data_IF_278244436646
#
_entry.id   IF_278244436646
#
_cell.length_a   1.000
_cell.length_b   1.000
_cell.length_c   1.000
_cell.angle_alpha   90.00
_cell.angle_beta   90.00
_cell.angle_gamma   90.00
#
_symmetry.space_group_name_H-M   'P 1'
#
loop_
_entity.id
_entity.type
_entity.pdbx_description
1 polymer ?
#
# COMPACT_ATOMS: atom_id res chain seq x y z
N UNK A 1 11.07 19.36 3.31
CA UNK A 1 11.51 18.48 3.41
C UNK A 1 10.65 17.42 5.02
N UNK A 2 9.64 17.61 4.58
CA UNK A 2 8.67 16.33 5.97
C UNK A 2 8.05 16.16 5.47
N UNK A 3 7.95 15.87 4.00
CA UNK A 3 7.05 14.61 3.52
C UNK A 3 7.28 14.62 2.16
N UNK A 4 7.60 13.23 1.48
CA UNK A 4 7.79 12.58 -0.04
C UNK A 4 6.76 13.21 -0.60
N UNK A 5 5.54 13.76 -0.54
CA UNK A 5 4.86 13.54 -1.13
C UNK A 5 4.47 14.90 -2.66
N UNK A 6 5.51 15.70 -2.45
CA UNK A 6 5.98 16.82 -3.46
C UNK A 6 6.72 15.79 -4.66
N UNK A 7 7.42 15.08 -4.25
CA UNK A 7 7.67 14.58 -5.30
C UNK A 7 6.94 13.67 -6.31
N UNK A 8 6.34 13.08 -5.45
CA UNK A 8 4.90 12.14 -6.11
C UNK A 8 3.87 12.95 -7.14
N UNK A 9 3.69 13.75 -6.68
CA UNK A 9 2.40 14.32 -7.41
C UNK A 9 2.67 14.42 -8.86
N UNK A 10 3.95 15.50 -9.27
CA UNK A 10 3.84 15.35 -10.72
C UNK A 10 4.24 14.31 -11.34
N UNK A 11 4.56 12.92 -10.56
CA UNK A 11 4.56 11.80 -11.88
C UNK A 11 3.12 11.51 -12.32
N UNK A 12 1.84 12.05 -11.91
CA UNK A 12 1.08 11.89 -12.08
C UNK A 12 0.29 10.55 -12.38
N UNK A 13 0.96 9.82 -11.25
CA UNK A 13 0.86 8.09 -11.10
C UNK A 13 -0.58 8.12 -10.31
N UNK A 14 -1.09 6.99 -10.13
CA UNK A 14 -2.59 6.79 -9.38
C UNK A 14 -2.18 6.53 -7.70
N UNK A 15 -0.52 6.73 -7.29
CA UNK A 15 -0.19 6.90 -6.05
C UNK A 15 -0.90 7.45 -5.58
N UNK A 16 -1.09 8.90 -5.75
CA UNK A 16 -1.51 10.00 -5.32
C UNK A 16 -2.77 9.42 -4.33
N UNK A 17 -3.87 8.64 -5.42
CA UNK A 17 -4.89 8.30 -4.64
C UNK A 17 -5.08 7.28 -3.31
N UNK A 18 -3.98 6.94 -2.98
CA UNK A 18 -3.77 5.95 -1.91
C UNK A 18 -3.50 6.64 -0.16
N UNK A 19 -3.37 8.32 -0.58
CA UNK A 19 -3.16 9.19 0.96
C UNK A 19 -4.60 9.80 1.32
N UNK A 20 -5.25 10.18 -0.32
CA UNK A 20 -6.80 10.57 -0.39
C UNK A 20 -7.81 9.49 -0.05
N UNK A 21 -7.48 8.47 -0.45
CA UNK A 21 -8.33 7.27 0.14
C UNK A 21 -8.10 6.83 1.55
N UNK A 22 -7.34 7.23 2.01
CA UNK A 22 -7.19 6.87 3.90
C UNK A 22 -7.31 8.18 4.23
N UNK A 23 -7.60 9.27 4.02
CA UNK A 23 -7.94 10.53 4.47
C UNK A 23 -9.61 10.50 4.27
N UNK A 24 -10.40 10.17 3.59
CA UNK A 24 -11.69 10.31 2.69
C UNK A 24 -11.89 8.78 3.48
N UNK A 25 -11.43 7.87 3.77
CA UNK A 25 -12.06 6.48 4.92
C UNK A 25 -12.26 7.36 6.15
N UNK A 26 -11.21 7.76 6.27
CA UNK A 26 -11.19 8.65 7.92
C UNK A 26 -12.11 9.43 8.15
N UNK A 27 -12.88 10.30 7.13
CA UNK A 27 -14.05 11.40 7.19
C UNK A 27 -15.02 10.83 6.75
N UNK A 28 -15.17 9.59 6.22
CA UNK A 28 -16.44 8.65 6.04
C UNK A 28 -16.42 7.89 7.52
N UNK A 29 -15.75 7.91 8.39
CA UNK A 29 -15.78 7.15 9.61
C UNK A 29 -16.48 8.20 10.58
N UNK A 30 -15.83 9.66 10.11
CA UNK A 30 -16.73 10.62 11.12
C UNK A 30 -17.60 11.28 11.18
N UNK A 31 -18.44 11.25 9.43
CA UNK A 31 -19.22 11.57 8.92
C UNK A 31 -20.35 12.00 10.12
N UNK A 32 -20.79 12.69 9.67
CA UNK A 32 -22.36 13.45 10.84
C UNK A 32 -23.73 13.53 10.18
N UNK A 33 -23.55 12.99 8.65
CA UNK A 33 -24.62 13.38 8.21
C UNK A 33 -24.78 12.29 6.77
N UNK A 34 -26.19 11.97 6.62
CA UNK A 34 -26.25 11.17 5.04
C UNK A 34 -25.40 11.75 3.59
N UNK A 35 -25.75 13.02 3.71
CA UNK A 35 -24.61 13.87 2.41
C UNK A 35 -23.19 13.47 2.61
N UNK A 36 -22.83 13.91 3.52
CA UNK A 36 -21.02 13.12 4.09
C UNK A 36 -21.06 11.90 3.86
N UNK A 37 -21.91 10.80 4.36
CA UNK A 37 -21.40 9.69 3.74
C UNK A 37 -21.63 9.80 2.36
N UNK A 38 -22.36 9.77 1.18
CA UNK A 38 -22.46 10.02 0.16
C UNK A 38 -21.17 10.78 -0.29
N UNK A 39 -21.13 11.63 0.20
CA UNK A 39 -19.30 12.78 -0.54
C UNK A 39 -18.44 11.59 -0.55
N UNK A 40 -18.02 11.29 0.91
CA UNK A 40 -16.83 10.89 1.41
C UNK A 40 -16.86 9.57 0.81
N UNK A 41 -17.56 8.72 1.04
CA UNK A 41 -18.24 7.37 0.33
C UNK A 41 -17.26 7.33 -1.41
N UNK A 42 -18.45 8.11 -2.07
CA UNK A 42 -18.38 8.31 -3.08
C UNK A 42 -16.40 8.31 -3.62
N UNK A 43 -15.65 9.54 -2.59
CA UNK A 43 -14.71 9.65 -3.07
C UNK A 43 -13.20 8.62 -2.65
N UNK A 44 -13.57 7.64 -1.93
CA UNK A 44 -12.99 6.45 -1.11
C UNK A 44 -13.30 5.56 -2.15
N UNK A 45 -14.10 4.95 -2.90
CA UNK A 45 -14.60 4.62 -3.97
C UNK A 45 -13.78 4.44 -5.17
N UNK A 46 -14.02 5.82 -5.31
CA UNK A 46 -13.38 6.79 -6.54
C UNK A 46 -11.35 6.02 -6.42
N UNK A 47 -10.78 7.13 -4.90
CA UNK A 47 -10.03 6.57 -5.01
C UNK A 47 -9.10 5.06 -4.87
N UNK A 48 -10.29 4.14 -4.70
CA UNK A 48 -10.31 2.86 -4.89
C UNK A 48 -10.08 2.26 -5.56
N UNK A 49 -10.84 2.61 -7.07
CA UNK A 49 -11.23 2.22 -7.94
C UNK A 49 -9.59 2.68 -9.18
N UNK A 50 -9.15 3.97 -9.04
CA UNK A 50 -7.69 4.11 -9.56
C UNK A 50 -6.76 3.66 -9.44
N UNK A 51 -6.53 2.34 -8.45
CA UNK A 51 -5.07 1.64 -8.82
C UNK A 51 -5.15 0.16 -7.68
N UNK A 52 -5.17 -1.09 -8.10
CA UNK A 52 -5.71 -2.43 -8.02
C UNK A 52 -5.41 -2.57 -6.43
N UNK A 53 -3.86 -2.12 -6.05
CA UNK A 53 -3.09 -1.92 -4.70
C UNK A 53 -4.50 -1.59 -3.84
N UNK A 54 -4.95 -0.43 -4.09
CA UNK A 54 -5.87 0.67 -3.40
C UNK A 54 -7.55 -0.07 -2.78
N UNK A 55 -7.57 -1.46 -3.60
CA UNK A 55 -8.86 -2.29 -3.67
C UNK A 55 -8.40 -2.95 -2.38
N UNK A 56 -7.47 -3.90 -2.51
CA UNK A 56 -6.22 -4.59 -1.13
C UNK A 56 -6.54 -3.61 -0.04
N UNK A 57 -5.55 -2.72 0.10
CA UNK A 57 -5.37 -1.55 0.74
C UNK A 57 -6.78 -1.47 1.42
N UNK A 58 -8.24 -1.03 0.79
CA UNK A 58 -9.32 -0.36 1.88
C UNK A 58 -10.03 -1.60 2.28
N UNK A 59 -9.96 -2.90 1.72
CA UNK A 59 -10.55 -4.22 1.86
C UNK A 59 -9.63 -4.30 3.58
N UNK A 60 -8.47 -4.46 3.59
CA UNK A 60 -7.53 -5.18 4.45
C UNK A 60 -7.51 -4.19 5.45
N UNK A 61 -7.60 -2.83 5.59
CA UNK A 61 -7.79 -1.57 6.37
C UNK A 61 -9.45 -2.18 6.65
N UNK A 62 -10.23 -1.64 6.43
CA UNK A 62 -11.73 -1.42 6.37
C UNK A 62 -12.17 -3.06 8.11
N UNK A 63 -11.29 -4.22 7.12
CA UNK A 63 -11.83 -5.53 8.15
C UNK A 63 -10.67 -4.88 8.96
N UNK A 64 -9.51 -4.78 8.70
CA UNK A 64 -8.92 -5.12 10.41
C UNK A 64 -9.33 -3.65 12.00
N UNK A 65 -9.81 -2.42 10.83
CA UNK A 65 -10.72 -1.93 11.84
C UNK A 65 -11.91 -2.33 12.59
N UNK A 66 -12.30 -3.24 11.75
CA UNK A 66 -13.35 -4.06 12.15
C UNK A 66 -13.22 -5.20 12.92
N UNK A 67 -11.89 -6.03 12.93
CA UNK A 67 -11.73 -7.05 14.04
C UNK A 67 -11.19 -6.18 15.18
N UNK A 68 -10.55 -5.07 15.06
CA UNK A 68 -10.17 -4.39 15.96
C UNK A 68 -11.39 -3.71 16.95
N UNK A 69 -11.95 -3.12 16.47
CA UNK A 69 -13.53 -3.15 17.37
C UNK A 69 -13.79 -4.36 17.94
N UNK A 70 -14.80 -5.83 17.11
CA UNK A 70 -14.15 -6.74 17.75
C UNK A 70 -14.20 -7.26 19.17
N UNK A 71 -12.58 -6.93 18.95
CA UNK A 71 -11.98 -7.03 20.33
C UNK A 71 -12.26 -6.46 21.08
N UNK A 72 -12.12 -4.77 20.82
CA UNK A 72 -12.36 -4.02 22.12
C UNK A 72 -14.21 -4.26 22.79
N UNK A 73 -14.63 -4.44 21.68
CA UNK A 73 -16.29 -4.69 22.35
C UNK A 73 -16.63 -6.05 23.17
N UNK A 74 -15.75 -6.76 22.64
CA UNK A 74 -15.44 -8.01 23.48
C UNK A 74 -15.09 -7.92 25.11
N UNK A 75 -13.86 -7.40 25.18
CA UNK A 75 -13.15 -6.90 26.13
C UNK A 75 -13.58 -6.26 27.24
N UNK A 76 -14.50 -5.41 26.68
CA UNK A 76 -15.29 -4.11 27.61
C UNK A 76 -17.04 -4.83 28.22
N UNK A 77 -17.62 -5.91 27.34
CA UNK A 77 -18.24 -6.77 27.77
C UNK A 77 -18.13 -8.01 28.81
N UNK A 78 -17.04 -8.27 28.83
CA UNK A 78 -16.10 -9.45 30.00
C UNK A 78 -16.40 -8.60 31.45
N UNK A 79 -17.09 -9.11 32.28
CA UNK A 79 -17.65 -8.58 33.68
C UNK A 79 -16.25 -8.43 34.88
N UNK A 80 -15.01 -8.26 34.34
CA UNK A 80 -13.75 -8.16 34.76
C UNK A 80 -12.94 -6.82 34.83
N UNK A 81 -13.88 -5.65 33.56
CA UNK A 81 -13.41 -4.52 33.07
C UNK A 81 -15.07 -3.31 33.66
N UNK A 82 -15.81 -4.07 34.08
CA UNK A 82 -16.83 -2.65 34.34
C UNK A 82 -16.45 -1.44 35.45
N UNK A 83 -15.39 -2.02 36.40
CA UNK A 83 -14.72 -0.94 37.81
C UNK A 83 -13.82 -0.32 36.76
N UNK A 84 -13.17 -0.47 35.66
CA UNK A 84 -12.50 0.88 34.88
C UNK A 84 -12.84 1.52 33.96
N UNK A 85 -14.00 1.29 33.25
CA UNK A 85 -14.31 1.65 32.23
C UNK A 85 -15.27 2.85 32.58
N UNK A 86 -15.17 3.72 32.78
CA UNK A 86 -16.15 4.93 32.92
C UNK A 86 -16.31 6.07 31.92
N UNK A 87 -15.46 5.37 30.59
CA UNK A 87 -15.52 6.22 29.29
C UNK A 87 -16.66 5.99 28.78
N UNK A 88 -18.23 6.60 28.89
CA UNK A 88 -19.14 6.48 27.76
C UNK A 88 -18.31 7.32 26.51
N UNK A 89 -18.32 5.96 25.40
CA UNK A 89 -18.24 5.97 23.94
C UNK A 89 -19.37 7.66 23.49
N UNK A 90 -18.60 8.16 22.54
CA UNK A 90 -19.05 9.32 22.34
C UNK A 90 -20.43 9.34 21.58
N UNK A 91 -21.49 10.16 21.56
CA UNK A 91 -22.59 9.76 21.71
C UNK A 91 -23.05 10.84 20.28
N UNK A 92 -22.48 10.15 19.08
CA UNK A 92 -23.25 10.60 17.48
C UNK A 92 -22.68 9.04 16.77
N UNK A 93 -23.91 8.66 16.58
CA UNK A 93 -23.76 7.24 15.77
C UNK A 93 -22.59 5.98 16.11
N UNK A 94 -23.02 4.96 16.50
CA UNK A 94 -22.40 4.27 17.05
C UNK A 94 -21.16 3.99 16.18
N UNK A 95 -19.81 4.17 16.19
CA UNK A 95 -18.82 4.05 15.53
C UNK A 95 -18.59 2.53 14.44
N UNK A 96 -19.42 1.67 15.62
CA UNK A 96 -19.70 0.29 14.97
C UNK A 96 -20.29 0.16 13.67
N UNK A 97 -21.38 0.95 13.42
CA UNK A 97 -21.88 0.96 12.40
C UNK A 97 -21.22 1.35 11.28
N UNK A 98 -20.67 2.59 11.45
CA UNK A 98 -19.83 3.42 10.30
C UNK A 98 -18.58 2.38 9.62
N UNK A 99 -17.66 1.60 10.68
CA UNK A 99 -16.83 0.52 10.50
C UNK A 99 -17.61 -0.55 9.54
N UNK A 100 -18.69 -1.08 9.94
CA UNK A 100 -19.13 -1.76 9.05
C UNK A 100 -19.95 -1.64 7.72
N UNK A 101 -20.43 -0.51 7.77
CA UNK A 101 -20.40 0.25 6.59
C UNK A 101 -19.39 0.37 5.48
N UNK A 102 -18.11 0.73 6.14
CA UNK A 102 -17.32 1.21 5.18
C UNK A 102 -16.41 -0.49 4.99
N UNK A 103 -16.80 -1.37 5.81
CA UNK A 103 -16.02 -2.54 5.07
C UNK A 103 -17.21 -2.82 4.05
N UNK A 104 -18.35 -2.80 4.28
CA UNK A 104 -19.63 -3.15 2.85
C UNK A 104 -19.35 -2.31 1.74
N UNK A 105 -18.72 -1.07 1.56
CA UNK A 105 -18.17 -0.21 0.84
C UNK A 105 -17.20 -0.49 0.10
N UNK A 106 -16.06 -1.21 0.81
CA UNK A 106 -14.97 -2.14 0.43
C UNK A 106 -15.33 -2.79 -0.80
N UNK A 107 -16.27 -3.45 -0.77
CA UNK A 107 -16.68 -4.21 -1.88
C UNK A 107 -16.94 -3.85 -3.46
N UNK A 108 -17.49 -2.46 -3.16
CA UNK A 108 -18.27 -1.94 -4.20
C UNK A 108 -16.99 -1.53 -5.57
N UNK A 109 -15.58 -1.15 -4.86
CA UNK A 109 -14.75 -1.16 -6.00
C UNK A 109 -14.15 -2.28 -6.59
N UNK A 110 -14.34 -3.67 -6.13
CA UNK A 110 -14.39 -4.82 -6.24
C UNK A 110 -15.37 -5.15 -7.26
N UNK A 111 -16.45 -4.95 -7.18
CA UNK A 111 -17.77 -5.21 -7.94
C UNK A 111 -17.18 -4.07 -9.33
N UNK A 112 -17.36 -2.84 -9.68
CA UNK A 112 -16.91 -1.74 -10.46
C UNK A 112 -16.03 -2.55 -11.07
N UNK A 113 -14.76 -2.70 -10.54
CA UNK A 113 -13.92 -3.67 -11.69
C UNK A 113 -13.60 -4.37 -12.11
N UNK A 114 -14.46 -5.42 -11.34
CA UNK A 114 -14.69 -6.67 -12.23
C UNK A 114 -15.95 -6.84 -13.28
N UNK A 115 -16.81 -6.14 -12.80
CA UNK A 115 -17.77 -5.52 -13.55
C UNK A 115 -17.28 -4.94 -14.93
N UNK A 116 -16.39 -3.81 -15.16
CA UNK A 116 -15.99 -3.76 -16.17
C UNK A 116 -14.84 -4.48 -16.72
N UNK A 117 -14.17 -5.37 -16.39
CA UNK A 117 -13.60 -6.01 -17.04
C UNK A 117 -14.54 -7.17 -17.63
N UNK A 118 -15.42 -7.64 -17.27
CA UNK A 118 -16.43 -8.36 -17.84
C UNK A 118 -17.21 -7.68 -19.08
N UNK A 119 -17.91 -6.34 -18.65
CA UNK A 119 -18.35 -5.89 -19.81
C UNK A 119 -17.24 -5.46 -20.88
N UNK A 120 -16.20 -5.31 -20.52
CA UNK A 120 -14.68 -5.22 -22.14
C UNK A 120 -14.66 -6.50 -22.93
N UNK A 121 -15.34 -7.61 -22.12
CA UNK A 121 -15.10 -9.33 -22.40
C UNK A 121 -13.67 -9.83 -22.02
N UNK A 122 -12.86 -9.39 -20.77
CA UNK A 122 -11.76 -10.06 -20.44
C UNK A 122 -12.18 -11.08 -19.38
N UNK A 123 -13.31 -11.08 -19.46
CA UNK A 123 -13.82 -12.18 -18.14
C UNK A 123 -13.76 -11.81 -16.82
N UNK A 124 -14.20 -12.49 -15.69
CA UNK A 124 -14.05 -12.59 -14.16
C UNK A 124 -13.06 -12.18 -13.58
N UNK A 125 -12.67 -11.32 -13.81
CA UNK A 125 -11.13 -10.93 -13.63
C UNK A 125 -10.90 -9.25 -12.82
N UNK A 126 -9.78 -9.09 -11.78
CA UNK A 126 -9.52 -7.68 -11.50
C UNK A 126 -8.32 -7.33 -12.86
N UNK A 127 -7.78 -7.63 -12.74
CA UNK A 127 -6.26 -7.63 -13.84
C UNK A 127 -6.66 -8.59 -14.44
N UNK A 128 -5.69 -8.54 -16.06
CA UNK A 128 -5.51 -9.51 -17.14
C UNK A 128 -4.07 -9.72 -16.74
N UNK A 129 -3.36 -8.75 -16.24
CA UNK A 129 -1.52 -9.36 -16.01
C UNK A 129 -1.17 -9.48 -14.65
N UNK A 130 -2.39 -9.96 -13.83
CA UNK A 130 -2.36 -10.39 -12.23
C UNK A 130 -1.58 -11.37 -12.19
N UNK A 131 -1.21 -12.67 -12.92
CA UNK A 131 -0.69 -13.48 -12.58
C UNK A 131 0.80 -13.24 -13.33
N UNK A 132 1.34 -12.25 -13.75
CA UNK A 132 2.60 -12.17 -13.92
C UNK A 132 3.35 -11.33 -13.28
N UNK A 133 2.99 -10.36 -12.25
CA UNK A 133 3.13 -9.92 -11.06
C UNK A 133 3.18 -10.80 -10.09
N UNK A 134 2.08 -11.45 -10.11
CA UNK A 134 2.20 -12.91 -8.67
C UNK A 134 3.31 -13.81 -9.04
N UNK A 135 4.28 -14.09 -9.88
CA UNK A 135 4.98 -15.48 -10.71
C UNK A 135 6.39 -14.72 -10.06
N UNK A 136 6.31 -13.21 -10.47
CA UNK A 136 7.27 -12.50 -10.40
C UNK A 136 8.11 -12.17 -9.25
N UNK A 137 6.98 -12.00 -7.93
CA UNK A 137 6.73 -12.26 -6.67
C UNK A 137 7.50 -13.31 -6.24
N UNK A 138 6.56 -14.78 -6.73
CA UNK A 138 7.35 -15.56 -6.15
C UNK A 138 8.91 -16.32 -6.76
N UNK A 139 9.09 -15.59 -7.60
CA UNK A 139 10.67 -15.65 -7.99
C UNK A 139 11.46 -15.07 -7.14
N UNK A 140 10.84 -13.45 -6.82
CA UNK A 140 11.62 -12.85 -5.45
C UNK A 140 12.25 -13.45 -4.49
N UNK A 141 10.76 -14.24 -4.06
CA UNK A 141 10.89 -14.31 -2.56
C UNK A 141 10.94 -15.95 -2.33
N UNK A 142 11.48 -16.63 -3.55
CA UNK A 142 12.00 -18.04 -3.76
C UNK A 142 11.25 -18.63 -3.70
N UNK A 143 10.04 -18.54 -3.76
CA UNK A 143 9.04 -20.36 -3.60
C UNK A 143 8.75 -20.47 -5.39
N UNK A 144 8.96 -19.77 -6.21
CA UNK A 144 9.28 -19.96 -7.86
C UNK A 144 10.36 -21.22 -7.66
N UNK A 145 11.73 -20.73 -6.89
CA UNK A 145 12.63 -21.45 -7.84
C UNK A 145 12.37 -23.00 -6.74
N UNK A 146 12.03 -22.95 -5.43
CA UNK A 146 11.58 -24.19 -4.70
C UNK A 146 10.50 -25.44 -5.71
N UNK A 147 9.38 -24.56 -5.92
CA UNK A 147 8.41 -25.15 -6.77
C UNK A 147 8.74 -25.76 -8.15
N UNK A 148 9.30 -25.08 -8.56
CA UNK A 148 10.52 -25.58 -10.09
C UNK A 148 11.54 -27.06 -9.88
N UNK A 149 12.12 -26.79 -8.53
CA UNK A 149 13.00 -27.28 -8.15
C UNK A 149 12.28 -29.09 -8.10
N UNK A 150 10.81 -28.74 -7.51
CA UNK A 150 10.27 -30.32 -7.36
C UNK A 150 9.24 -30.37 -8.20
N UNK A 151 9.41 -29.82 -9.14
CA UNK A 151 7.82 -30.12 -9.80
C UNK A 151 8.48 -30.19 -11.48
N UNK A 152 9.04 -29.95 -11.72
CA UNK A 152 9.55 -29.37 -13.59
C UNK A 152 10.48 -31.10 -14.06
N UNK A 153 10.27 -31.94 -13.58
CA UNK A 153 10.77 -33.26 -13.37
C UNK A 153 9.47 -34.35 -14.02
N UNK A 154 8.58 -34.16 -13.25
CA UNK A 154 7.18 -34.63 -13.38
C UNK A 154 6.26 -34.34 -14.17
N UNK A 155 6.09 -32.53 -14.39
CA UNK A 155 5.98 -31.58 -14.95
C UNK A 155 6.39 -30.18 -15.65
N UNK A 156 7.09 -30.56 -16.81
CA UNK A 156 7.70 -29.48 -17.79
C UNK A 156 6.90 -28.65 -17.68
N UNK A 157 7.62 -27.17 -17.85
CA UNK A 157 7.61 -25.79 -18.08
C UNK A 157 7.96 -25.20 -18.44
N UNK A 158 7.66 -23.93 -19.54
CA UNK A 158 8.86 -23.20 -20.27
C UNK A 158 9.59 -22.07 -19.10
N UNK A 159 9.35 -22.34 -18.14
CA UNK A 159 9.84 -21.59 -16.89
C UNK A 159 11.08 -22.78 -15.88
N UNK A 160 10.71 -23.79 -16.38
CA UNK A 160 11.84 -24.91 -15.80
C UNK A 160 13.30 -24.71 -16.51
N UNK A 161 13.40 -24.41 -17.73
CA UNK A 161 14.59 -23.96 -18.45
C UNK A 161 15.86 -22.62 -17.67
N UNK A 162 14.71 -21.83 -16.79
CA UNK A 162 14.92 -20.87 -16.43
C UNK A 162 15.09 -21.09 -14.94
N UNK A 163 15.06 -22.50 -14.27
CA UNK A 163 15.25 -22.40 -12.83
C UNK A 163 16.01 -22.00 -12.22
N UNK A 164 17.32 -22.23 -12.68
CA UNK A 164 18.83 -22.16 -12.01
C UNK A 164 19.16 -20.66 -12.23
N UNK A 165 18.44 -19.99 -12.90
CA UNK A 165 18.58 -18.71 -13.22
C UNK A 165 17.51 -17.62 -13.55
N UNK A 166 16.75 -17.45 -12.56
CA UNK A 166 15.79 -16.64 -12.08
C UNK A 166 16.73 -15.40 -11.08
N UNK A 167 15.41 -14.20 -11.81
CA UNK A 167 16.02 -12.82 -10.89
C UNK A 167 15.88 -12.88 -9.62
N UNK A 168 16.68 -11.87 -9.17
CA UNK A 168 16.29 -11.58 -7.55
C UNK A 168 15.10 -10.82 -7.36
N UNK A 169 14.65 -9.77 -8.46
CA UNK A 169 13.66 -9.21 -8.21
C UNK A 169 12.82 -9.39 -9.01
N UNK A 170 11.37 -8.74 -8.24
CA UNK A 170 9.98 -8.90 -9.19
C UNK A 170 10.43 -8.06 -10.58
N UNK A 171 10.76 -7.09 -10.54
CA UNK A 171 11.02 -5.58 -11.77
C UNK A 171 11.59 -6.82 -12.38
N UNK A 172 12.55 -7.06 -12.13
CA UNK A 172 13.42 -7.84 -13.18
C UNK A 172 13.28 -8.87 -14.05
N UNK A 173 11.95 -9.42 -13.42
CA UNK A 173 11.09 -10.37 -14.08
C UNK A 173 10.16 -10.04 -14.90
N UNK A 174 9.90 -8.86 -14.80
CA UNK A 174 8.14 -8.61 -15.45
C UNK A 174 9.03 -7.36 -16.54
N UNK A 175 9.93 -6.30 -16.38
CA UNK A 175 10.05 -5.60 -17.53
C UNK A 175 11.54 -5.65 -17.85
N UNK A 176 12.02 -6.40 -18.11
CA UNK A 176 12.91 -6.77 -18.99
C UNK A 176 12.65 -7.80 -20.71
N UNK A 177 13.36 -6.63 -21.08
CA UNK A 177 12.81 -6.56 -22.35
C UNK A 177 12.92 -8.00 -23.27
N UNK A 178 14.25 -8.20 -22.74
CA UNK A 178 14.41 -9.90 -23.20
C UNK A 178 14.47 -10.82 -22.32
N UNK A 179 13.75 -10.34 -21.00
CA UNK A 179 13.91 -11.56 -19.72
C UNK A 179 12.84 -12.57 -20.11
N UNK A 180 12.91 -13.50 -18.60
CA UNK A 180 12.04 -14.81 -18.73
C UNK A 180 10.60 -14.61 -19.20
N UNK A 181 9.90 -13.31 -18.75
CA UNK A 181 8.46 -13.17 -18.95
C UNK A 181 8.34 -13.53 -20.48
N UNK A 182 9.15 -12.88 -21.40
CA UNK A 182 8.76 -12.59 -22.85
C UNK A 182 9.39 -14.44 -23.35
N UNK A 183 10.62 -15.09 -22.88
CA UNK A 183 10.88 -16.15 -23.07
C UNK A 183 9.74 -16.95 -23.01
N UNK A 184 8.67 -16.75 -21.85
CA UNK A 184 8.12 -17.70 -21.16
C UNK A 184 6.04 -17.42 -21.59
N UNK A 185 6.20 -17.10 -22.87
CA UNK A 185 4.94 -16.51 -23.39
C UNK A 185 4.55 -15.29 -22.90
N UNK A 186 5.06 -14.34 -22.70
CA UNK A 186 4.75 -12.56 -22.31
C UNK A 186 3.30 -12.95 -21.45
N UNK A 187 3.23 -11.88 -21.67
CA UNK A 187 1.79 -10.98 -21.09
C UNK A 187 0.63 -11.56 -21.07
N UNK A 188 0.63 -12.16 -22.19
CA UNK A 188 -0.72 -13.24 -22.43
C UNK A 188 -0.70 -14.29 -23.01
N UNK A 189 0.40 -15.02 -23.33
CA UNK A 189 -0.14 -16.46 -23.18
C UNK A 189 0.72 -17.12 -22.20
N UNK A 190 1.37 -16.97 -21.02
CA UNK A 190 2.03 -17.41 -19.90
C UNK A 190 0.60 -17.82 -18.65
N UNK A 191 -0.47 -16.87 -19.52
CA UNK A 191 -1.62 -17.00 -18.14
C UNK A 191 -2.01 -18.48 -17.77
N UNK A 192 -2.20 -19.25 -18.40
CA UNK A 192 -2.55 -20.54 -18.46
C UNK A 192 -1.60 -21.61 -17.00
N UNK A 193 -0.62 -21.50 -17.89
CA UNK A 193 0.73 -22.34 -16.96
C UNK A 193 1.16 -21.28 -15.76
N UNK A 194 1.42 -20.24 -15.46
CA UNK A 194 1.56 -19.35 -13.71
C UNK A 194 0.64 -19.40 -13.43
N UNK A 195 -0.57 -19.66 -13.94
CA UNK A 195 -2.25 -19.92 -13.05
C UNK A 195 -2.07 -21.31 -12.62
N UNK A 196 -1.38 -22.09 -12.85
CA UNK A 196 -1.18 -23.74 -12.44
C UNK A 196 -0.13 -23.66 -11.65
N UNK A 197 0.99 -22.60 -11.68
CA UNK A 197 2.13 -22.97 -10.89
C UNK A 197 1.62 -22.34 -9.40
N UNK A 198 0.99 -20.91 -9.42
CA UNK A 198 0.32 -20.03 -8.66
C UNK A 198 -0.56 -21.18 -7.93
N UNK A 199 -1.84 -21.28 -8.48
CA UNK A 199 -2.41 -22.93 -8.08
C UNK A 199 -1.95 -23.95 -6.84
N UNK A 200 -0.82 -24.42 -7.69
CA UNK A 200 -0.02 -25.69 -6.74
C UNK A 200 0.43 -24.88 -5.75
N UNK A 201 1.50 -23.42 -5.67
CA UNK A 201 1.77 -23.39 -4.38
C UNK A 201 0.83 -22.96 -3.49
N UNK A 202 -0.47 -22.86 -4.14
CA UNK A 202 -1.49 -22.08 -2.70
C UNK A 202 -2.32 -23.66 -2.07
N UNK A 203 -2.38 -24.44 -3.23
CA UNK A 203 -2.75 -25.66 -2.72
C UNK A 203 -2.23 -26.77 -1.47
N UNK A 204 -0.58 -26.47 -1.44
CA UNK A 204 -0.17 -27.13 -0.54
C UNK A 204 0.44 -26.16 0.90
N UNK A 205 0.24 -27.22 2.01
CA UNK A 205 0.40 -26.11 3.45
C UNK A 205 1.80 -26.29 3.59
N UNK A 206 3.08 -26.54 3.10
CA UNK A 206 4.59 -26.46 2.78
C UNK A 206 4.44 -24.75 2.12
N UNK A 207 3.73 -24.51 1.02
CA UNK A 207 4.44 -23.46 0.33
C UNK A 207 3.29 -22.33 1.18
N UNK A 208 2.07 -22.97 1.22
CA UNK A 208 1.38 -21.83 2.41
C UNK A 208 1.73 -21.47 3.11
N UNK A 209 3.31 -22.19 4.18
CA UNK A 209 3.57 -21.53 5.06
C UNK A 209 4.93 -20.23 4.50
N UNK A 210 5.61 -20.75 3.52
CA UNK A 210 6.29 -19.83 2.88
C UNK A 210 5.89 -18.33 1.89
N UNK A 211 4.39 -18.51 1.64
CA UNK A 211 3.81 -17.33 1.27
C UNK A 211 3.68 -16.65 2.93
N UNK A 212 3.14 -17.09 3.44
CA UNK A 212 2.61 -16.16 5.07
C UNK A 212 3.85 -15.58 5.49
N UNK A 213 5.44 -16.41 5.75
CA UNK A 213 6.73 -15.83 5.88
C UNK A 213 7.33 -14.79 5.51
N UNK A 214 7.32 -14.88 3.84
CA UNK A 214 7.98 -14.77 2.97
C UNK A 214 6.88 -13.09 2.94
N UNK A 215 5.87 -13.49 3.16
CA UNK A 215 4.85 -11.99 3.12
C UNK A 215 5.42 -10.84 4.11
N UNK A 216 5.34 -11.90 5.13
CA UNK A 216 5.97 -11.17 6.87
C UNK A 216 6.79 -10.52 6.46
N UNK A 217 8.10 -10.72 6.36
CA UNK A 217 8.80 -10.43 5.81
C UNK A 217 9.57 -8.86 4.59
N UNK A 218 8.68 -9.24 3.41
CA UNK A 218 8.82 -8.09 2.75
C UNK A 218 7.80 -7.00 3.14
N UNK A 219 6.74 -7.77 4.18
CA UNK A 219 6.00 -6.47 4.90
C UNK A 219 6.95 -5.42 5.68
N UNK A 220 7.48 -6.57 6.63
CA UNK A 220 9.05 -5.77 7.32
C UNK A 220 9.97 -4.60 6.58
N UNK A 221 10.23 -5.31 5.57
CA UNK A 221 11.10 -4.53 4.50
C UNK A 221 10.54 -3.03 4.12
N UNK A 222 9.04 -3.67 3.31
CA UNK A 222 8.64 -2.61 2.94
C UNK A 222 8.15 -1.45 3.86
N UNK A 223 7.59 -1.35 4.72
CA UNK A 223 7.66 -0.03 6.09
C UNK A 223 9.16 0.50 6.50
N UNK A 224 10.11 0.12 6.04
CA UNK A 224 11.53 0.00 6.24
C UNK A 224 11.74 1.16 5.19
N UNK A 225 11.45 1.34 3.71
CA UNK A 225 11.82 1.62 2.96
C UNK A 225 10.93 2.89 2.39
N UNK A 226 11.31 3.95 2.79
CA UNK A 226 10.28 5.30 3.09
C UNK A 226 11.39 6.32 1.62
N UNK A 227 12.12 5.78 1.67
CA UNK A 227 12.88 7.10 0.83
C UNK A 227 12.47 7.37 -0.82
N UNK A 228 12.56 8.69 -0.70
CA UNK A 228 12.21 9.39 -2.16
C UNK A 228 13.37 8.96 -3.55
N UNK A 229 13.18 9.21 -4.56
CA UNK A 229 13.94 8.66 -5.54
C UNK A 229 13.75 7.68 -6.50
N UNK A 230 13.03 6.60 -5.92
CA UNK A 230 12.86 4.98 -7.02
C UNK A 230 11.66 5.95 -7.94
N UNK A 231 12.20 5.78 -9.42
CA UNK A 231 11.13 6.56 -10.03
C UNK A 231 11.91 8.01 -11.08
N UNK A 232 12.41 8.25 -9.98
CA UNK A 232 12.47 9.83 -10.28
C UNK A 232 14.33 9.96 -10.73
N UNK A 233 14.95 8.75 -11.70
CA UNK A 233 16.10 8.81 -11.29
C UNK A 233 16.06 8.89 -13.47
N UNK A 234 17.24 9.06 -14.24
CA UNK A 234 17.63 8.97 -15.50
C UNK A 234 16.93 8.18 -15.88
N UNK A 235 16.18 8.32 -16.97
CA UNK A 235 15.24 7.49 -17.90
C UNK A 235 16.45 6.14 -18.93
N UNK A 236 16.08 5.54 -19.33
CA UNK A 236 17.07 5.04 -20.00
C UNK A 236 16.58 5.33 -21.93
N UNK A 237 17.48 5.84 -22.15
CA UNK A 237 16.90 6.70 -23.71
C UNK A 237 16.82 5.32 -24.88
N UNK A 238 17.40 4.40 -24.26
CA UNK A 238 16.98 3.00 -25.45
C UNK A 238 16.43 2.16 -24.56
N UNK A 239 15.55 2.60 -23.39
CA UNK A 239 14.29 1.79 -22.75
C UNK A 239 13.41 1.70 -24.01
N UNK A 240 12.30 0.88 -23.55
CA UNK A 240 10.52 0.80 -23.91
C UNK A 240 10.20 2.04 -24.58
N UNK A 241 9.87 2.75 -23.18
CA UNK A 241 9.57 4.00 -23.25
C UNK A 241 9.97 5.10 -23.67
N UNK A 242 11.29 4.85 -23.91
CA UNK A 242 12.28 5.95 -24.48
C UNK A 242 11.57 6.17 -26.17
N UNK A 243 11.93 4.67 -26.72
CA UNK A 243 11.54 3.97 -27.76
C UNK A 243 10.04 4.68 -28.33
N UNK A 244 9.42 4.11 -27.15
CA UNK A 244 8.07 4.73 -27.89
C UNK A 244 7.76 6.30 -28.03
N UNK A 245 8.41 7.33 -26.73
CA UNK A 245 8.63 8.59 -26.71
C UNK A 245 8.89 9.46 -27.81
N UNK A 246 10.15 8.51 -28.40
CA UNK A 246 10.58 8.90 -29.80
C UNK A 246 9.70 8.87 -30.76
N UNK A 247 8.77 7.81 -31.25
CA UNK A 247 8.46 7.11 -32.09
C UNK A 247 6.73 7.86 -32.04
N UNK A 248 6.54 8.70 -31.10
CA UNK A 248 4.50 8.22 -31.13
C UNK A 248 5.19 10.30 -30.97
N UNK A 249 5.52 10.99 -30.06
CA UNK A 249 5.97 12.24 -29.23
C UNK A 249 7.43 12.70 -30.30
N UNK A 250 8.08 12.74 -31.24
CA UNK A 250 9.65 13.02 -31.77
C UNK A 250 9.83 14.23 -30.89
N UNK A 251 9.05 15.43 -30.75
CA UNK A 251 9.48 16.80 -30.32
C UNK A 251 9.75 16.88 -28.65
N UNK A 252 8.85 16.09 -28.10
CA UNK A 252 8.58 15.79 -26.37
C UNK A 252 9.67 14.94 -26.34
N UNK A 253 10.37 14.05 -27.17
CA UNK A 253 11.74 13.22 -27.11
C UNK A 253 12.83 13.76 -26.83
N UNK A 254 12.76 14.86 -27.88
CA UNK A 254 13.87 15.82 -27.71
C UNK A 254 14.18 16.42 -27.16
N UNK A 255 13.40 17.40 -26.19
CA UNK A 255 13.11 18.06 -24.85
C UNK A 255 13.74 16.94 -23.52
N UNK A 256 12.97 15.76 -23.43
CA UNK A 256 13.41 15.11 -22.30
C UNK A 256 14.78 14.15 -22.47
N UNK A 257 15.20 14.40 -24.09
CA UNK A 257 16.53 13.65 -23.94
C UNK A 257 17.51 14.92 -23.99
N UNK A 258 17.73 15.52 -24.51
CA UNK A 258 18.22 17.00 -24.37
C UNK A 258 18.35 18.12 -23.70
N UNK A 259 16.92 18.23 -23.20
CA UNK A 259 16.98 19.95 -22.71
C UNK A 259 16.84 19.55 -21.09
N UNK A 260 16.31 18.36 -20.77
CA UNK A 260 15.89 17.92 -19.00
C UNK A 260 16.84 17.53 -18.17
N UNK A 261 16.75 18.71 -17.48
CA UNK A 261 17.85 18.61 -15.76
C UNK A 261 17.89 17.37 -15.80
N UNK A 262 16.99 16.79 -14.89
CA UNK A 262 16.62 15.52 -14.65
C UNK A 262 17.51 14.47 -15.47
N UNK A 263 17.42 14.42 -16.84
CA UNK A 263 18.48 13.46 -17.52
C UNK A 263 19.65 13.75 -17.38
N UNK A 264 20.22 14.95 -17.21
CA UNK A 264 21.74 15.70 -17.43
C UNK A 264 22.13 15.27 -15.88
N UNK A 265 21.76 15.73 -15.31
CA UNK A 265 22.44 16.11 -13.99
C UNK A 265 22.08 14.88 -13.37
N UNK A 266 20.72 13.75 -13.08
CA UNK A 266 20.42 13.52 -12.20
C UNK A 266 19.73 13.88 -10.76
N UNK A 267 19.21 13.44 -10.01
CA UNK A 267 18.69 13.89 -8.89
C UNK A 267 19.49 12.77 -7.81
N UNK A 268 20.09 13.77 -6.59
CA UNK A 268 20.80 13.04 -5.51
C UNK A 268 19.76 13.53 -4.10
N UNK A 269 19.02 12.47 -3.66
CA UNK A 269 17.81 13.01 -2.47
C UNK A 269 18.31 12.01 -1.30
N UNK A 270 19.57 11.79 -0.97
CA UNK A 270 20.75 11.48 0.07
C UNK A 270 20.09 12.14 1.70
N UNK A 271 20.11 13.29 1.11
CA UNK A 271 20.20 14.70 2.25
C UNK A 271 19.22 15.18 2.34
N UNK A 272 17.99 14.71 1.14
CA UNK A 272 16.61 15.06 1.14
C UNK A 272 15.96 14.16 2.16
N UNK A 273 16.25 12.47 1.81
CA UNK A 273 15.64 11.06 2.71
C UNK A 273 16.56 11.14 3.92
N UNK A 274 17.64 11.53 4.48
CA UNK A 274 18.47 11.91 5.87
C UNK A 274 17.31 12.82 6.45
N UNK A 275 17.01 13.90 6.07
CA UNK A 275 16.68 14.81 7.15
C UNK A 275 15.03 14.15 7.21
N UNK A 276 14.32 13.71 5.84
CA UNK A 276 13.13 13.35 6.34
C UNK A 276 13.07 12.48 7.26
N UNK A 277 13.88 10.94 7.00
CA UNK A 277 13.86 10.14 7.92
C UNK A 277 13.95 9.98 9.34
N UNK A 278 15.35 11.34 10.03
CA UNK A 278 15.44 11.49 11.08
C UNK A 278 14.36 12.91 11.62
N UNK A 279 13.76 13.82 11.25
CA UNK A 279 12.35 14.45 11.34
C UNK A 279 11.44 13.60 11.66
N UNK A 280 11.19 12.41 11.14
CA UNK A 280 9.71 11.49 11.17
C UNK A 280 10.07 10.61 12.00
N UNK A 281 11.10 9.97 12.28
CA UNK A 281 11.60 9.26 13.32
C UNK A 281 11.63 9.84 14.63
N UNK A 282 12.22 11.41 15.09
CA UNK A 282 11.45 12.04 16.07
C UNK A 282 10.16 12.26 16.27
N UNK A 283 9.53 12.94 15.45
CA UNK A 283 8.14 13.12 15.79
C UNK A 283 7.22 11.74 15.76
N UNK A 284 7.41 10.69 15.67
CA UNK A 284 6.97 9.18 15.58
C UNK A 284 7.41 8.79 17.06
N UNK A 285 8.18 8.57 17.26
CA UNK A 285 9.55 8.87 18.25
C UNK A 285 8.57 9.65 19.82
N UNK A 286 8.31 10.92 19.41
CA UNK A 286 7.75 11.28 20.63
C UNK A 286 6.03 11.56 20.66
N UNK A 287 5.71 11.25 19.98
CA UNK A 287 4.01 10.90 19.66
C UNK A 287 4.25 9.78 20.29
N UNK A 288 4.36 8.55 19.92
CA UNK A 288 4.65 7.37 20.51
C UNK A 288 4.47 7.41 22.14
N UNK A 289 5.81 8.53 23.01
CA UNK A 289 5.96 8.32 23.85
C UNK A 289 4.57 9.10 24.86
N UNK A 290 4.08 10.50 24.07
CA UNK A 290 2.75 10.87 24.61
C UNK A 290 1.72 10.08 24.96
N UNK A 291 1.44 8.69 23.77
CA UNK A 291 0.67 7.78 23.95
C UNK A 291 0.75 6.56 25.18
N UNK A 292 1.73 6.47 24.95
CA UNK A 292 2.62 6.04 26.48
C UNK A 292 2.56 5.82 27.37
N UNK A 293 2.08 7.33 27.62
CA UNK A 293 2.30 8.40 29.02
C UNK A 293 0.61 8.70 29.17
N UNK A 294 -0.08 8.88 28.21
CA UNK A 294 -1.51 8.79 28.49
C UNK A 294 -1.76 8.13 27.11
N UNK A 295 -2.60 6.78 27.09
CA UNK A 295 -3.17 5.90 26.03
C UNK A 295 -4.71 6.33 26.01
N UNK A 296 -5.15 7.39 26.75
CA UNK A 296 -6.51 8.13 26.53
C UNK A 296 -6.61 9.08 25.68
N UNK A 297 -5.46 9.97 25.46
CA UNK A 297 -5.42 10.99 24.77
C UNK A 297 -6.34 10.49 23.09
N UNK A 298 -6.78 11.73 22.36
CA UNK A 298 -7.85 11.51 21.68
C UNK A 298 -7.03 10.90 20.32
N UNK A 299 -5.98 11.37 20.39
CA UNK A 299 -4.60 11.53 18.88
C UNK A 299 -4.31 10.29 18.90
N UNK A 300 -4.67 9.32 20.03
CA UNK A 300 -3.93 7.94 19.68
C UNK A 300 -4.32 7.17 18.87
N UNK A 301 -6.07 7.16 18.99
CA UNK A 301 -6.84 6.26 18.34
C UNK A 301 -6.51 6.72 16.44
N UNK A 302 -6.30 8.01 16.40
CA UNK A 302 -5.94 8.21 14.44
C UNK A 302 -4.46 7.87 14.50
N UNK A 303 -3.81 8.04 15.11
CA UNK A 303 -2.12 7.87 15.04
C UNK A 303 -2.29 6.45 14.74
N UNK A 304 -3.21 5.33 15.90
CA UNK A 304 -3.31 4.32 15.37
C UNK A 304 -3.86 3.41 14.49
N UNK A 305 -4.79 4.30 13.83
CA UNK A 305 -5.67 4.16 13.27
C UNK A 305 -4.90 4.39 11.60
N UNK A 306 -3.74 5.09 10.92
CA UNK A 306 -3.22 5.47 10.30
C UNK A 306 -2.02 4.61 10.34
N UNK A 307 -1.17 3.93 11.19
CA UNK A 307 -0.32 2.92 11.49
C UNK A 307 -0.88 1.51 10.84
N UNK A 308 -2.15 1.55 10.99
CA UNK A 308 -2.98 0.04 10.44
C UNK A 308 -2.83 0.61 9.20
N UNK A 309 -3.26 1.52 8.64
CA UNK A 309 -3.62 1.73 7.43
C UNK A 309 -2.17 1.88 6.26
N UNK A 310 -0.67 2.50 6.68
CA UNK A 310 -0.14 2.23 6.58
C UNK A 310 0.49 0.61 6.39
N UNK A 311 0.11 -0.12 7.49
CA UNK A 311 0.68 -1.38 7.54
C UNK A 311 -0.30 -2.36 6.65
N UNK A 312 -1.28 -1.91 6.50
CA UNK A 312 -2.23 -2.33 5.06
C UNK A 312 -1.45 -2.84 3.89
N UNK A 313 -0.83 -1.23 3.76
CA UNK A 313 -0.22 -0.54 2.29
C UNK A 313 0.94 -1.28 2.06
N UNK A 314 1.76 -1.15 2.92
CA UNK A 314 2.84 -1.93 3.11
C UNK A 314 3.17 -3.80 2.90
N UNK A 315 2.00 -4.08 3.48
CA UNK A 315 1.44 -5.70 3.11
C UNK A 315 1.05 -5.65 2.18
N UNK A 316 0.22 -5.31 1.67
CA UNK A 316 -0.47 -5.25 0.32
C UNK A 316 0.58 -5.26 -1.44
N UNK A 317 1.07 -4.07 -0.84
CA UNK A 317 2.56 -3.64 -2.31
C UNK A 317 3.30 -4.72 -1.92
N UNK A 318 3.87 -5.41 -0.85
CA UNK A 318 5.15 -5.81 -0.67
C UNK A 318 4.70 -7.87 -1.13
N UNK A 319 3.22 -8.00 -0.79
CA UNK A 319 2.60 -9.27 -1.07
C UNK A 319 2.34 -9.97 -2.21
N UNK A 320 1.91 -8.80 -2.85
CA UNK A 320 1.50 -9.02 -4.44
C UNK A 320 1.76 -8.31 -5.72
N UNK A 321 3.48 -7.62 -5.38
CA UNK A 321 3.87 -6.55 -6.27
C UNK A 321 5.34 -6.57 -5.35
N UNK A 322 6.07 -5.05 -5.89
CA UNK A 322 7.54 -5.38 -6.19
C UNK A 322 7.46 -4.90 -4.69
N UNK A 323 8.83 -5.11 -3.78
CA UNK A 323 9.35 -4.03 -2.45
C UNK A 323 10.31 -3.09 -3.05
N UNK A 324 9.59 -2.23 -2.68
CA UNK A 324 10.44 -0.82 -3.49
C UNK A 324 9.59 0.66 -2.60
N UNK A 325 10.58 1.32 -2.34
CA UNK A 325 10.13 2.55 -1.66
C UNK A 325 9.24 3.37 -2.29
N UNK A 326 9.25 3.61 -3.34
CA UNK A 326 8.19 4.65 -3.91
C UNK A 326 7.03 3.87 -3.40
N UNK A 327 6.53 2.94 -3.10
CA UNK A 327 4.83 2.26 -2.58
C UNK A 327 4.39 2.38 -1.46
N UNK A 328 5.96 2.38 0.05
CA UNK A 328 4.97 2.97 0.81
C UNK A 328 5.70 4.71 1.28
N UNK A 329 6.62 5.05 0.20
CA UNK A 329 6.97 6.73 0.76
C UNK A 329 5.76 7.35 0.05
N UNK A 330 4.37 6.79 -0.43
CA UNK A 330 3.17 7.39 -1.13
C UNK A 330 2.83 7.52 0.22
N UNK A 331 2.50 7.04 1.57
CA UNK A 331 1.89 7.18 2.65
C UNK A 331 2.78 6.91 3.50
N UNK A 332 3.73 6.64 3.71
CA UNK A 332 4.71 7.30 5.30
C UNK A 332 4.74 8.18 5.61
N UNK A 333 4.34 9.23 4.95
CA UNK A 333 4.21 10.77 5.73
C UNK A 333 2.96 10.88 6.49
N UNK A 334 1.97 9.98 6.30
CA UNK A 334 0.59 10.35 7.24
C UNK A 334 1.09 10.52 8.63
N UNK A 335 1.85 9.22 8.99
CA UNK A 335 2.39 9.01 10.15
C UNK A 335 3.11 9.81 10.41
N UNK A 336 4.24 10.82 10.37
CA UNK A 336 4.74 11.65 11.46
C UNK A 336 3.94 12.95 11.01
N UNK A 337 2.87 13.16 9.85
CA UNK A 337 1.79 13.79 10.17
C UNK A 337 1.02 13.98 11.14
N UNK A 338 0.09 12.65 11.30
CA UNK A 338 -0.83 12.65 12.70
C UNK A 338 0.14 12.81 14.21
N UNK A 339 1.71 11.67 13.81
CA UNK A 339 1.78 12.46 15.01
C UNK A 339 2.39 13.67 15.76
N UNK A 340 2.62 14.95 14.40
CA UNK A 340 2.51 15.67 14.87
C UNK A 340 1.45 16.60 15.24
N UNK A 341 -0.25 16.25 14.80
CA UNK A 341 -1.14 17.12 15.09
C UNK A 341 -1.44 16.37 16.78
N UNK A 342 -1.03 15.19 16.87
CA UNK A 342 -1.23 14.65 17.98
C UNK A 342 -0.26 15.41 19.21
N UNK A 343 0.92 15.62 19.06
CA UNK A 343 1.87 16.60 19.70
C UNK A 343 1.08 17.90 19.85
N UNK A 344 0.85 18.57 18.89
CA UNK A 344 0.42 20.23 18.97
C UNK A 344 -1.40 20.35 20.18
N UNK A 345 -1.40 19.21 19.57
CA UNK A 345 -3.32 18.77 20.18
C UNK A 345 -3.11 18.67 21.94
N UNK A 346 -1.85 17.84 22.57
CA UNK A 346 -1.62 17.52 23.28
C UNK A 346 -0.85 18.88 23.57
N UNK A 347 0.19 19.57 23.58
CA UNK A 347 0.30 20.51 24.27
C UNK A 347 -0.66 21.89 23.97
N UNK A 348 -1.53 22.48 23.39
CA UNK A 348 -2.45 22.88 23.55
C UNK A 348 -3.95 22.25 24.83
N UNK A 349 -3.74 21.14 24.77
CA UNK A 349 -4.31 21.01 25.79
C UNK A 349 -4.05 21.41 27.34
N UNK A 350 -2.79 20.80 27.49
CA UNK A 350 -1.67 21.36 28.56
C UNK A 350 -1.68 23.06 28.40
N UNK A 351 -1.57 23.68 27.79
CA UNK A 351 -1.67 25.39 28.12
C UNK A 351 -3.33 25.63 28.51
N UNK A 352 -4.35 25.20 28.13
CA UNK A 352 -5.16 25.49 28.39
C UNK A 352 -5.70 24.75 29.70
N UNK A 353 -5.53 23.69 30.16
CA UNK A 353 -5.46 23.52 31.23
C UNK A 353 -4.56 24.35 32.70
N UNK A 354 -3.21 24.55 32.28
CA UNK A 354 -2.88 25.69 32.97
C UNK A 354 -3.83 27.26 33.34
N UNK A 355 -3.98 27.44 32.06
CA UNK A 355 -4.82 28.84 31.89
C UNK A 355 -6.00 28.96 33.01
N UNK A 356 -6.72 27.59 33.24
CA UNK A 356 -7.67 27.25 33.93
C UNK A 356 -7.37 27.16 35.17
N UNK A 357 -6.51 26.96 35.76
CA UNK A 357 -5.98 26.84 37.05
C UNK A 357 -5.38 27.96 37.39
N UNK A 358 -5.01 28.99 36.91
CA UNK A 358 -5.02 30.18 37.51
C UNK A 358 -5.88 31.12 37.37
N UNK A 359 -6.99 31.05 36.92
CA UNK A 359 -8.16 31.56 37.18
C UNK A 359 -8.99 31.08 37.98
#
# INVERSE_FOLDING_TARGET
FLSPLPWFIPQLMPDIFTPILFLYACLFLLRKNTKEAYLFGCITVLSAVMHNSNLIILSLFSTGLFIVYLLWKRKTTSKKFKDLSTTKPPQWMPFGTAIRQLMLLSLLPWALVIGSNVWVGNGFTVSKGSHVFFIGKLCENGILKKYLDEHCDANPSPLCAFKDNLPAHTWDFVWDDDGILEKTGGWHHSKVEYNKIIAGTLASPKYLFLHVRESAKATVHQLLLTHVGDGIERLDTAGTLAKELKTQFPHDYQGFNTNNTQQKMGYDFNVYNQVYDWSAVIIVCVALLIILANPKETGSVFFGVTFLFVLCNAFATATFANVLSRLNARVIGLLPMMGLLLILHHILERIKKRKVKQT
#
